data_IF_474552579472
#
_entry.id   IF_474552579472
#
_cell.length_a   1.000
_cell.length_b   1.000
_cell.length_c   1.000
_cell.angle_alpha   90.00
_cell.angle_beta   90.00
_cell.angle_gamma   90.00
#
_symmetry.space_group_name_H-M   'P 1'
#
loop_
_entity.id
_entity.type
_entity.pdbx_description
1 polymer ?
#
# COMPACT_ATOMS: atom_id res chain seq x y z
N UNK A 1 26.45 21.38 -28.34
CA UNK A 1 26.00 19.95 -28.91
C UNK A 1 25.55 19.06 -27.99
N UNK A 2 26.99 18.64 -27.49
CA UNK A 2 26.83 17.71 -26.60
C UNK A 2 25.34 17.06 -25.53
N UNK A 3 25.19 18.04 -24.77
CA UNK A 3 23.93 18.03 -23.68
C UNK A 3 22.87 17.95 -24.22
N UNK A 4 22.51 18.54 -25.70
CA UNK A 4 21.14 18.17 -26.50
C UNK A 4 21.02 16.84 -27.05
N UNK A 5 22.16 16.31 -27.29
CA UNK A 5 22.03 14.92 -27.66
C UNK A 5 21.53 13.84 -26.43
N UNK A 6 22.37 13.91 -25.67
CA UNK A 6 22.01 12.93 -24.34
C UNK A 6 20.58 13.57 -23.70
N UNK A 7 20.51 14.34 -23.87
CA UNK A 7 18.39 14.69 -23.60
C UNK A 7 18.02 14.00 -24.70
N UNK A 8 18.14 14.36 -25.90
CA UNK A 8 17.22 13.26 -27.11
C UNK A 8 17.15 11.77 -27.10
N UNK A 9 18.80 11.48 -26.20
CA UNK A 9 18.74 9.72 -26.23
C UNK A 9 17.78 9.53 -24.96
N UNK A 10 17.82 10.48 -24.06
CA UNK A 10 16.63 9.87 -22.68
C UNK A 10 15.65 10.34 -22.87
N UNK A 11 15.31 10.85 -24.00
CA UNK A 11 13.67 11.35 -24.40
C UNK A 11 13.35 10.25 -25.14
N UNK A 12 14.16 9.61 -25.86
CA UNK A 12 13.92 8.21 -26.94
C UNK A 12 13.87 6.86 -26.35
N UNK A 13 14.63 6.57 -25.29
CA UNK A 13 14.51 5.51 -24.34
C UNK A 13 13.42 5.80 -23.31
N UNK A 14 13.03 6.93 -22.94
CA UNK A 14 11.39 7.22 -22.47
C UNK A 14 10.53 6.53 -23.11
N UNK A 15 9.86 7.34 -24.66
CA UNK A 15 9.39 6.24 -25.74
C UNK A 15 9.19 5.35 -26.03
N UNK A 16 10.61 4.93 -25.73
CA UNK A 16 10.74 3.00 -26.14
C UNK A 16 10.02 2.10 -24.89
N UNK A 17 10.12 2.48 -24.01
CA UNK A 17 9.45 2.14 -22.66
C UNK A 17 7.91 1.68 -23.29
N UNK A 18 7.96 0.60 -23.02
CA UNK A 18 6.35 -0.12 -23.31
C UNK A 18 5.47 0.37 -22.47
N UNK A 19 4.27 1.00 -22.38
CA UNK A 19 3.08 1.60 -21.48
C UNK A 19 2.83 0.34 -21.32
N UNK A 20 1.97 0.52 -19.77
CA UNK A 20 1.54 -0.38 -19.24
C UNK A 20 0.34 -1.13 -20.23
N UNK A 21 0.54 -2.38 -20.44
CA UNK A 21 -0.64 -2.89 -21.12
C UNK A 21 -2.31 -2.53 -20.87
N UNK A 22 -2.57 -1.38 -21.18
CA UNK A 22 -4.29 -1.36 -20.81
C UNK A 22 -5.12 -2.60 -21.44
N UNK A 23 -5.70 -3.63 -20.58
CA UNK A 23 -6.58 -4.23 -21.26
C UNK A 23 -6.48 -5.65 -20.94
N UNK A 24 -5.21 -5.85 -20.54
CA UNK A 24 -4.85 -7.07 -20.13
C UNK A 24 -5.25 -7.85 -18.74
N UNK A 25 -6.72 -8.87 -18.83
CA UNK A 25 -7.86 -9.18 -18.03
C UNK A 25 -8.81 -9.19 -18.94
N UNK A 26 -10.14 -9.77 -18.18
CA UNK A 26 -11.24 -9.93 -18.66
C UNK A 26 -12.00 -9.84 -17.52
N UNK A 27 -11.62 -10.11 -16.35
CA UNK A 27 -12.59 -10.27 -15.36
C UNK A 27 -12.47 -8.72 -13.97
N UNK A 28 -14.00 -8.09 -14.40
CA UNK A 28 -13.71 -7.04 -13.23
C UNK A 28 -14.45 -7.69 -12.09
N UNK A 29 -13.84 -6.97 -11.56
CA UNK A 29 -14.26 -7.70 -9.68
C UNK A 29 -14.61 -6.45 -8.85
N UNK A 30 -15.80 -6.39 -8.56
CA UNK A 30 -16.07 -5.26 -7.37
C UNK A 30 -16.32 -6.20 -6.12
N UNK A 31 -16.45 -5.24 -5.01
CA UNK A 31 -16.38 -5.87 -3.91
C UNK A 31 -15.41 -7.20 -3.94
N UNK A 32 -14.56 -6.89 -3.74
CA UNK A 32 -13.29 -8.34 -3.24
C UNK A 32 -13.81 -8.10 -1.77
N UNK A 33 -13.30 -9.82 -0.82
CA UNK A 33 -13.36 -9.91 0.17
C UNK A 33 -11.76 -9.37 0.98
N UNK A 34 -10.85 -10.07 -0.09
CA UNK A 34 -9.81 -9.74 0.57
C UNK A 34 -9.05 -10.90 0.73
N UNK A 35 -9.47 -12.22 0.27
CA UNK A 35 -8.40 -13.59 0.40
C UNK A 35 -7.18 -13.10 -0.48
N UNK A 36 -6.48 -13.27 0.18
CA UNK A 36 -4.60 -13.11 -0.80
C UNK A 36 -4.22 -14.94 -1.27
N UNK A 37 -3.57 -15.07 -2.16
CA UNK A 37 -3.23 -16.26 -2.13
C UNK A 37 -1.93 -16.41 -2.85
N UNK A 38 -0.80 -16.37 -2.92
CA UNK A 38 0.90 -16.53 -3.76
C UNK A 38 0.64 -18.08 -3.59
N UNK A 39 0.73 -18.90 -4.54
CA UNK A 39 0.97 -20.26 -5.12
C UNK A 39 2.23 -20.79 -5.80
N UNK A 40 3.52 -21.14 -5.23
CA UNK A 40 4.44 -21.37 -5.79
C UNK A 40 5.24 -20.15 -6.33
N UNK A 41 5.14 -19.02 -5.83
CA UNK A 41 5.16 -17.52 -6.58
C UNK A 41 7.29 -17.83 -7.15
N UNK A 42 7.56 -17.68 -8.07
CA UNK A 42 8.88 -17.35 -8.06
C UNK A 42 9.34 -15.70 -8.86
N UNK A 43 10.49 -15.21 -8.29
CA UNK A 43 10.69 -14.08 -9.11
C UNK A 43 12.04 -13.86 -9.08
N UNK A 44 12.29 -12.70 -9.61
CA UNK A 44 13.98 -12.47 -9.81
C UNK A 44 13.80 -10.73 -10.86
N UNK A 45 14.66 -10.07 -10.10
CA UNK A 45 15.03 -8.53 -10.49
C UNK A 45 15.71 -9.25 -11.87
N UNK A 46 15.97 -8.54 -13.26
CA UNK A 46 17.19 -8.37 -14.52
C UNK A 46 18.12 -8.42 -13.70
N UNK A 47 19.21 -9.61 -14.41
CA UNK A 47 20.83 -9.94 -13.85
C UNK A 47 20.30 -10.14 -12.27
N UNK A 48 19.69 -10.44 -11.14
CA UNK A 48 19.90 -10.68 -9.85
C UNK A 48 19.42 -11.98 -9.66
N UNK A 49 19.96 -12.56 -8.63
CA UNK A 49 19.45 -13.69 -8.09
C UNK A 49 17.76 -13.51 -7.67
N UNK A 50 17.05 -15.15 -7.68
CA UNK A 50 15.59 -14.95 -7.20
C UNK A 50 15.54 -14.76 -6.04
N UNK A 51 14.52 -13.77 -5.63
CA UNK A 51 14.15 -12.77 -4.60
C UNK A 51 12.96 -13.82 -3.79
N UNK A 52 12.57 -14.28 -4.44
CA UNK A 52 11.07 -15.22 -4.37
C UNK A 52 11.26 -16.50 -4.97
N UNK A 53 10.98 -18.03 -4.34
CA UNK A 53 11.52 -19.00 -4.41
C UNK A 53 10.34 -20.26 -4.11
N UNK A 54 9.51 -20.25 -4.92
CA UNK A 54 8.61 -21.56 -4.35
C UNK A 54 7.91 -20.89 -3.55
N UNK A 55 7.41 -19.33 -3.40
CA UNK A 55 6.69 -18.52 -2.67
C UNK A 55 5.34 -19.18 -2.06
N UNK A 56 4.71 -19.68 -1.13
CA UNK A 56 3.56 -20.25 -0.86
C UNK A 56 2.76 -19.09 0.55
N UNK A 57 2.03 -18.68 0.20
CA UNK A 57 1.50 -17.84 1.32
C UNK A 57 0.29 -17.99 1.31
N UNK A 58 -1.08 -17.83 2.49
CA UNK A 58 -2.24 -17.54 2.24
C UNK A 58 -2.44 -16.58 3.28
N UNK A 59 -3.50 -15.08 2.83
CA UNK A 59 -3.99 -13.96 4.09
C UNK A 59 -5.20 -14.39 3.92
N UNK A 60 -5.90 -14.93 5.02
CA UNK A 60 -7.46 -15.01 5.16
C UNK A 60 -8.11 -12.94 5.25
N UNK A 61 -9.48 -12.99 4.39
CA UNK A 61 -9.78 -11.81 4.56
C UNK A 61 -10.24 -11.33 6.16
N UNK A 62 -9.70 -10.40 5.89
CA UNK A 62 -10.02 -9.58 7.46
C UNK A 62 -8.93 -9.70 8.24
N UNK A 63 -7.41 -10.41 8.03
CA UNK A 63 -6.62 -10.77 8.79
C UNK A 63 -5.62 -9.68 8.28
N UNK A 64 -4.88 -9.25 9.91
CA UNK A 64 -3.64 -8.12 9.57
C UNK A 64 -2.36 -9.36 9.83
N UNK A 65 -1.24 -9.10 8.53
CA UNK A 65 0.06 -9.85 8.61
C UNK A 65 0.72 -8.47 8.80
N UNK A 66 2.32 -8.98 9.18
CA UNK A 66 2.97 -8.15 9.37
C UNK A 66 3.96 -8.93 8.66
N UNK A 67 4.99 -8.35 7.58
CA UNK A 67 6.08 -8.69 6.66
C UNK A 67 7.07 -8.25 6.94
N UNK A 68 8.17 -8.90 7.74
CA UNK A 68 9.71 -8.59 8.23
C UNK A 68 10.88 -9.49 7.17
N UNK A 69 12.03 -8.69 7.56
CA UNK A 69 12.55 -9.07 7.21
C UNK A 69 13.88 -8.08 6.98
N UNK A 70 14.98 -8.59 6.47
CA UNK A 70 16.43 -8.06 6.24
C UNK A 70 15.97 -7.30 4.60
N UNK A 71 16.81 -6.32 4.41
CA UNK A 71 16.72 -5.30 2.96
C UNK A 71 16.90 -6.56 1.90
N UNK A 72 15.37 -6.16 0.80
CA UNK A 72 16.51 -7.63 -0.10
C UNK A 72 15.48 -8.47 -0.07
N UNK A 73 14.82 -8.82 0.97
CA UNK A 73 13.97 -10.46 1.12
C UNK A 73 13.06 -10.32 0.45
N UNK A 74 12.57 -9.44 -0.42
CA UNK A 74 11.41 -9.19 -1.12
C UNK A 74 9.93 -9.03 -0.49
N UNK A 75 10.10 -8.39 0.41
CA UNK A 75 8.82 -7.44 1.42
C UNK A 75 8.04 -6.76 0.51
N UNK A 76 8.59 -5.45 0.10
CA UNK A 76 8.09 -4.59 -1.12
C UNK A 76 7.68 -5.60 -2.91
N UNK A 77 8.61 -6.51 -2.78
CA UNK A 77 8.31 -6.95 -4.14
C UNK A 77 7.13 -7.68 -4.00
N UNK A 78 6.26 -8.28 -3.03
CA UNK A 78 5.19 -9.16 -2.90
C UNK A 78 3.87 -8.12 -3.45
N UNK A 79 4.37 -6.77 -2.19
CA UNK A 79 3.56 -5.96 -2.73
C UNK A 79 2.96 -5.30 -4.20
N UNK A 80 4.72 -5.03 -4.96
CA UNK A 80 4.64 -4.97 -6.19
C UNK A 80 3.97 -5.97 -7.43
N UNK A 81 3.95 -7.21 -7.20
CA UNK A 81 3.39 -8.55 -6.94
C UNK A 81 1.98 -8.36 -7.38
N UNK A 82 1.83 -8.30 -6.11
CA UNK A 82 0.14 -8.59 -6.15
C UNK A 82 -0.78 -6.86 -6.16
N UNK A 83 -0.16 -6.24 -6.96
CA UNK A 83 -0.55 -4.12 -7.33
C UNK A 83 -0.20 -5.01 -8.90
N UNK A 84 0.25 -5.92 -9.27
CA UNK A 84 0.76 -6.28 -11.05
C UNK A 84 1.68 -5.08 -11.37
N UNK A 85 2.37 -4.66 -10.39
CA UNK A 85 3.56 -3.49 -10.96
C UNK A 85 4.64 -4.34 -11.94
N UNK A 86 4.94 -5.39 -11.59
CA UNK A 86 5.59 -6.94 -11.84
C UNK A 86 5.02 -7.68 -11.94
N UNK A 87 5.16 -8.67 -12.76
CA UNK A 87 4.72 -10.24 -12.76
C UNK A 87 5.49 -11.24 -12.41
N UNK A 88 5.37 -11.90 -11.71
CA UNK A 88 5.86 -13.79 -11.33
C UNK A 88 6.33 -14.24 -12.64
N UNK A 89 7.73 -14.78 -12.56
CA UNK A 89 8.43 -15.82 -13.35
C UNK A 89 7.36 -17.24 -13.52
N UNK A 90 7.03 -17.29 -12.33
CA UNK A 90 5.91 -18.46 -12.23
C UNK A 90 4.92 -18.54 -11.44
N UNK A 91 4.27 -19.37 -10.85
CA UNK A 91 3.07 -19.12 -9.53
C UNK A 91 2.17 -18.24 -10.47
N UNK A 92 1.44 -18.61 -9.21
CA UNK A 92 0.09 -17.52 -9.55
C UNK A 92 -0.27 -16.51 -7.96
N UNK A 93 -1.10 -15.56 -8.28
CA UNK A 93 -1.32 -14.81 -7.15
C UNK A 93 -2.77 -14.52 -7.48
N UNK A 94 -3.85 -14.89 -6.34
CA UNK A 94 -4.87 -15.14 -6.65
C UNK A 94 -5.47 -14.06 -5.58
N UNK A 95 -6.54 -13.24 -5.79
CA UNK A 95 -7.55 -12.69 -4.83
C UNK A 95 -8.58 -13.03 -5.01
N UNK A 96 -9.32 -13.84 -3.76
CA UNK A 96 -10.93 -14.27 -3.37
C UNK A 96 -10.64 -15.72 -4.25
N UNK A 97 -9.65 -16.11 -4.71
CA UNK A 97 -9.57 -17.16 -5.70
C UNK A 97 -9.22 -16.93 -7.12
N UNK A 98 -9.39 -15.64 -7.58
CA UNK A 98 -9.38 -15.07 -9.31
C UNK A 98 -7.62 -15.04 -9.26
N UNK A 99 -7.28 -15.45 -10.28
CA UNK A 99 -5.95 -15.16 -10.59
C UNK A 99 -6.12 -13.71 -11.11
N UNK A 100 -4.68 -12.80 -10.48
CA UNK A 100 -4.78 -11.21 -10.67
C UNK A 100 -4.82 -11.35 -12.27
N UNK A 101 -3.92 -12.40 -12.82
CA UNK A 101 -3.29 -12.12 -14.36
C UNK A 101 -5.01 -12.07 -15.22
N UNK A 102 -5.85 -12.76 -14.80
CA UNK A 102 -6.90 -12.59 -15.62
C UNK A 102 -7.88 -11.64 -15.33
N UNK A 103 -7.51 -10.34 -14.18
CA UNK A 103 -8.52 -9.59 -13.53
C UNK A 103 -7.92 -8.18 -14.39
N UNK A 104 -8.89 -7.66 -14.71
CA UNK A 104 -8.45 -6.00 -15.14
C UNK A 104 -7.87 -5.19 -14.62
N UNK A 105 -6.90 -4.30 -14.90
CA UNK A 105 -5.70 -3.77 -13.97
C UNK A 105 -6.15 -2.88 -13.12
N UNK A 106 -7.15 -1.74 -13.92
CA UNK A 106 -8.27 -0.68 -12.81
C UNK A 106 -8.68 -1.40 -12.06
N UNK A 107 -9.56 -2.11 -12.28
CA UNK A 107 -10.58 -2.78 -11.33
C UNK A 107 -9.65 -3.41 -10.08
N UNK A 108 -8.70 -4.46 -10.72
CA UNK A 108 -7.40 -5.21 -9.78
C UNK A 108 -7.06 -4.05 -8.37
N UNK A 109 -6.51 -2.94 -9.19
CA UNK A 109 -6.38 -1.63 -8.39
C UNK A 109 -7.00 -1.08 -7.68
N UNK A 110 -8.28 -0.84 -8.02
CA UNK A 110 -9.45 -0.21 -7.10
C UNK A 110 -9.72 -1.12 -5.73
N UNK A 111 -9.14 -2.50 -5.70
CA UNK A 111 -9.75 -3.54 -4.58
C UNK A 111 -8.28 -3.19 -3.81
N UNK A 112 -7.44 -2.69 -3.83
CA UNK A 112 -5.86 -2.38 -3.42
C UNK A 112 -5.66 -0.87 -2.96
N UNK A 113 -5.25 -0.70 -1.49
CA UNK A 113 -4.72 0.07 -1.19
C UNK A 113 -3.52 0.51 -0.82
N UNK A 114 -2.59 1.11 -1.18
CA UNK A 114 -1.01 1.22 -0.94
C UNK A 114 -1.18 2.44 -0.41
N UNK A 115 -0.41 2.31 0.85
CA UNK A 115 0.62 3.65 1.64
C UNK A 115 1.80 3.44 1.54
N UNK A 116 2.63 4.44 0.41
CA UNK A 116 3.82 3.75 0.55
C UNK A 116 4.65 4.50 1.02
N UNK A 117 6.05 4.24 1.65
CA UNK A 117 7.10 4.88 2.50
C UNK A 117 7.25 5.86 2.35
N UNK A 118 7.25 6.69 0.90
CA UNK A 118 7.23 8.33 0.91
C UNK A 118 5.98 8.62 -0.04
N UNK A 119 5.35 9.38 1.09
CA UNK A 119 4.23 9.78 0.32
C UNK A 119 5.07 11.37 -0.43
N UNK A 120 4.21 11.67 -1.60
CA UNK A 120 4.29 12.35 -2.33
C UNK A 120 2.92 13.22 -2.79
N UNK A 121 3.13 14.33 -2.24
CA UNK A 121 1.86 15.40 -2.00
C UNK A 121 2.32 16.29 -3.84
N UNK A 122 0.58 16.26 -4.51
CA UNK A 122 0.89 16.98 -5.62
C UNK A 122 0.53 18.50 -5.04
N UNK A 123 0.77 19.50 -6.11
CA UNK A 123 0.53 20.71 -5.94
C UNK A 123 -0.49 21.24 -5.75
N UNK A 124 -1.59 21.14 -4.43
CA UNK A 124 -3.00 21.32 -4.07
C UNK A 124 -3.11 21.23 -3.00
N UNK A 125 -4.46 22.06 -2.74
CA UNK A 125 -4.93 21.83 -1.45
C UNK A 125 -4.77 20.60 -0.40
N UNK A 126 -5.18 20.62 0.34
CA UNK A 126 -4.54 19.38 1.02
C UNK A 126 -6.50 18.50 0.63
N UNK A 127 -7.20 19.32 0.59
CA UNK A 127 -8.80 18.68 -0.35
C UNK A 127 -8.18 17.68 -1.66
N UNK A 128 -7.78 18.23 -2.32
CA UNK A 128 -7.57 17.86 -3.73
C UNK A 128 -6.38 16.77 -3.26
N UNK A 129 -5.51 16.70 -2.61
CA UNK A 129 -4.39 15.62 -2.24
C UNK A 129 -5.19 14.66 -1.46
N UNK A 130 -6.09 14.54 -0.93
CA UNK A 130 -7.05 13.15 -0.18
C UNK A 130 -7.57 13.02 -1.70
N UNK A 131 -8.26 13.47 -2.05
CA UNK A 131 -9.95 13.21 -3.63
C UNK A 131 -8.89 12.89 -4.30
N UNK A 132 -7.32 12.86 -4.43
CA UNK A 132 -6.90 12.28 -5.61
C UNK A 132 -7.29 11.15 -6.48
N UNK A 133 -7.45 9.88 -5.32
CA UNK A 133 -7.71 8.55 -5.36
C UNK A 133 -9.54 8.70 -6.20
N UNK A 134 -9.73 9.77 -5.70
CA UNK A 134 -11.77 9.75 -5.97
C UNK A 134 -11.94 11.40 -6.46
N UNK A 135 -11.77 11.56 -7.63
CA UNK A 135 -11.87 13.12 -7.69
C UNK A 135 -13.12 13.70 -7.56
N UNK A 136 -13.98 12.90 -7.53
CA UNK A 136 -15.96 13.11 -7.35
C UNK A 136 -16.23 12.89 -6.16
N UNK A 137 -15.57 12.78 -5.58
CA UNK A 137 -15.78 12.27 -3.91
C UNK A 137 -16.07 14.08 -3.38
N UNK A 138 -17.38 13.84 -2.66
CA UNK A 138 -17.75 15.13 -1.47
C UNK A 138 -16.70 15.48 -0.03
N UNK A 139 -17.26 16.83 -0.35
CA UNK A 139 -16.39 17.46 1.07
C UNK A 139 -16.35 16.70 2.23
N UNK A 140 -17.92 16.28 2.35
CA UNK A 140 -18.07 15.22 3.76
C UNK A 140 -17.21 13.62 3.85
N UNK A 141 -16.97 13.09 2.54
CA UNK A 141 -16.30 11.82 2.60
C UNK A 141 -14.96 12.27 2.52
N UNK A 142 -14.60 13.44 2.02
CA UNK A 142 -13.08 13.72 2.31
C UNK A 142 -13.21 13.47 3.95
N UNK A 143 -13.83 14.57 4.17
CA UNK A 143 -13.26 14.84 6.04
C UNK A 143 -13.68 13.41 6.70
N UNK A 144 -14.38 12.75 6.13
CA UNK A 144 -14.39 11.25 6.71
C UNK A 144 -13.40 10.34 6.63
N UNK A 145 -12.77 10.32 5.49
CA UNK A 145 -11.74 9.99 4.89
C UNK A 145 -10.35 10.35 5.44
N UNK A 146 -10.75 11.79 6.07
CA UNK A 146 -9.48 12.29 6.92
C UNK A 146 -9.39 11.94 8.32
N UNK A 147 -10.28 11.94 8.91
CA UNK A 147 -11.24 11.62 10.52
C UNK A 147 -10.40 9.98 10.55
N UNK A 148 -10.92 9.16 9.81
CA UNK A 148 -10.19 7.56 9.65
C UNK A 148 -8.90 7.81 9.96
N UNK A 149 -7.96 8.66 8.79
CA UNK A 149 -6.78 8.73 8.77
C UNK A 149 -6.51 9.72 10.00
N UNK A 150 -7.30 10.25 11.17
CA UNK A 150 -6.94 10.93 12.41
C UNK A 150 -5.69 12.03 11.72
N UNK A 151 -5.88 12.50 10.24
CA UNK A 151 -5.65 13.56 9.86
C UNK A 151 -6.16 14.89 10.25
N UNK A 152 -7.62 15.17 10.05
CA UNK A 152 -8.59 15.99 10.37
C UNK A 152 -8.20 16.84 11.64
N UNK A 153 -7.71 16.38 12.45
CA UNK A 153 -6.68 17.31 13.78
C UNK A 153 -5.92 18.53 13.56
N UNK A 154 -5.06 18.02 12.56
CA UNK A 154 -3.51 18.72 12.19
C UNK A 154 -4.55 19.65 11.12
N UNK A 155 -5.35 19.32 10.19
CA UNK A 155 -5.73 19.63 9.55
C UNK A 155 -6.64 21.03 9.32
N UNK A 156 -7.02 20.97 10.41
CA UNK A 156 -7.99 22.04 11.32
C UNK A 156 -7.25 23.32 11.88
N UNK A 157 -6.19 23.02 12.21
CA UNK A 157 -5.18 23.52 12.87
C UNK A 157 -4.24 24.29 11.15
N UNK A 158 -4.50 23.92 10.26
CA UNK A 158 -3.83 25.05 9.20
C UNK A 158 -4.40 26.13 8.85
N UNK A 159 -3.69 27.03 7.89
CA UNK A 159 -4.34 28.65 8.34
C UNK A 159 -5.72 29.00 7.11
N UNK A 160 -5.80 27.43 6.38
CA UNK A 160 -7.07 27.36 5.67
C UNK A 160 -7.67 26.03 5.96
N UNK A 161 -7.46 24.97 6.60
CA UNK A 161 -8.07 23.74 6.91
C UNK A 161 -7.74 22.93 5.49
N UNK A 162 -8.78 22.80 4.76
CA UNK A 162 -8.62 21.62 4.18
C UNK A 162 -8.46 22.41 2.72
N UNK A 163 -8.71 23.53 2.30
CA UNK A 163 -7.99 24.68 1.52
C UNK A 163 -6.86 25.13 1.28
N UNK A 164 -5.61 24.64 2.45
CA UNK A 164 -4.46 24.86 2.75
C UNK A 164 -3.66 24.46 1.32
N UNK A 165 -3.51 24.97 0.73
CA UNK A 165 -2.24 24.62 -0.13
C UNK A 165 -1.25 23.81 0.59
N UNK A 166 -0.86 22.55 -0.22
CA UNK A 166 0.34 21.99 -0.13
C UNK A 166 1.23 21.20 -1.12
N UNK A 167 2.30 20.49 -0.70
CA UNK A 167 2.87 20.25 -2.07
C UNK A 167 4.45 21.30 -2.06
N UNK A 168 5.49 21.12 -3.12
CA UNK A 168 6.32 21.96 -3.25
C UNK A 168 6.40 23.50 -2.91
N UNK A 169 5.15 23.89 -3.22
CA UNK A 169 4.66 25.05 -3.45
C UNK A 169 3.97 25.79 -1.89
N UNK A 170 3.65 25.01 -1.28
CA UNK A 170 2.45 25.00 -0.23
C UNK A 170 3.56 25.10 1.71
N UNK A 171 2.38 24.89 2.68
CA UNK A 171 2.74 24.48 3.76
C UNK A 171 3.64 23.31 3.75
N UNK A 172 4.60 23.14 4.56
CA UNK A 172 5.46 22.21 4.68
C UNK A 172 5.09 21.30 6.10
N UNK A 173 4.43 20.45 5.55
CA UNK A 173 3.50 19.27 6.03
C UNK A 173 5.20 18.09 7.03
N UNK A 174 4.53 17.75 8.59
CA UNK A 174 5.87 16.79 8.70
C UNK A 174 5.80 15.24 7.98
N UNK A 175 6.65 14.51 8.18
CA UNK A 175 6.76 12.86 7.83
C UNK A 175 5.09 12.31 8.03
N UNK A 176 5.04 12.22 9.26
CA UNK A 176 3.74 12.30 9.73
C UNK A 176 2.69 12.58 9.52
N UNK A 177 2.32 13.55 9.18
CA UNK A 177 1.10 14.66 8.59
C UNK A 177 0.88 14.41 7.11
N UNK A 178 1.74 13.92 6.34
CA UNK A 178 1.89 13.21 4.53
C UNK A 178 1.66 11.72 4.90
N UNK A 179 1.94 11.26 5.72
CA UNK A 179 1.69 10.00 5.99
C UNK A 179 -0.16 9.76 6.16
N UNK A 180 -0.30 10.36 7.09
CA UNK A 180 -1.48 10.29 7.29
C UNK A 180 -2.87 11.25 6.27
N UNK A 181 -2.36 11.85 5.72
CA UNK A 181 -2.43 12.17 4.37
C UNK A 181 -2.46 11.16 3.08
N UNK A 182 -1.67 10.61 2.91
CA UNK A 182 -1.71 9.37 2.42
C UNK A 182 -2.72 7.92 3.15
N UNK A 183 -3.24 8.03 4.13
CA UNK A 183 -3.80 6.98 4.14
C UNK A 183 -5.60 7.43 4.38
N UNK A 184 -5.37 8.83 4.54
CA UNK A 184 -6.81 9.63 3.90
C UNK A 184 -7.28 9.12 3.01
N UNK A 185 -5.66 9.56 1.49
CA UNK A 185 -6.37 9.74 0.05
C UNK A 185 -6.44 7.96 -0.17
N UNK A 186 -5.97 6.84 0.38
CA UNK A 186 -6.30 5.68 0.08
C UNK A 186 -7.50 5.25 0.93
N UNK A 187 -7.96 4.98 2.34
CA UNK A 187 -8.67 5.26 2.80
C UNK A 187 -10.58 5.72 1.89
N UNK A 188 -10.43 6.98 1.49
CA UNK A 188 -11.20 7.37 0.57
C UNK A 188 -12.09 6.60 -0.48
N UNK A 189 -10.98 5.68 -1.00
CA UNK A 189 -11.37 4.46 -1.93
C UNK A 189 -11.83 3.55 -1.28
N UNK A 190 -11.85 3.14 -0.07
CA UNK A 190 -12.29 2.42 0.92
C UNK A 190 -12.34 0.70 0.15
N UNK A 191 -11.15 0.49 0.08
CA UNK A 191 -10.47 -0.97 -0.75
C UNK A 191 -10.30 -1.85 0.29
N UNK A 192 -10.88 -2.88 0.17
CA UNK A 192 -11.27 -4.17 1.00
C UNK A 192 -9.55 -4.66 1.56
N UNK A 193 -8.56 -4.48 0.70
CA UNK A 193 -7.00 -4.64 1.02
C UNK A 193 -6.07 -3.62 1.20
N UNK A 194 -5.41 -3.40 2.23
CA UNK A 194 -4.24 -2.06 2.42
C UNK A 194 -2.92 -2.70 2.54
N UNK A 195 -2.26 -1.91 1.78
CA UNK A 195 -0.84 -2.37 1.97
C UNK A 195 -0.31 -0.91 2.74
N UNK A 196 0.41 -0.98 3.72
CA UNK A 196 1.46 -0.28 4.18
C UNK A 196 2.80 -0.41 4.42
N UNK A 197 2.98 -0.47 3.82
CA UNK A 197 4.75 -0.30 3.14
C UNK A 197 5.72 0.61 3.60
N UNK A 198 6.37 0.32 5.19
CA UNK A 198 7.01 0.87 5.76
C UNK A 198 6.15 2.42 6.02
N UNK A 199 4.85 2.79 6.20
CA UNK A 199 3.72 3.60 6.36
C UNK A 199 4.43 4.65 7.66
N UNK A 200 5.34 3.97 8.50
CA UNK A 200 5.30 4.47 9.68
C UNK A 200 6.73 4.73 10.27
N UNK A 201 7.45 4.54 9.08
CA UNK A 201 9.28 4.80 9.02
C UNK A 201 9.03 6.32 9.63
N UNK A 202 8.34 7.49 9.37
CA UNK A 202 8.77 9.05 9.72
C UNK A 202 8.32 9.27 11.44
N UNK A 203 7.34 8.54 11.36
CA UNK A 203 7.06 8.56 13.36
C UNK A 203 8.13 8.43 14.56
N UNK A 204 8.40 8.79 15.32
CA UNK A 204 8.85 7.81 16.41
C UNK A 204 8.49 6.84 16.78
N UNK A 205 9.15 6.39 18.34
CA UNK A 205 8.29 5.00 18.25
C UNK A 205 7.00 5.22 19.24
N UNK A 206 6.57 6.34 19.88
CA UNK A 206 5.47 6.39 20.73
C UNK A 206 4.44 6.45 19.79
N UNK A 207 4.65 7.82 18.64
CA UNK A 207 3.39 8.58 17.73
C UNK A 207 3.84 7.27 16.82
N UNK A 208 3.96 6.71 16.58
CA UNK A 208 3.95 4.86 15.55
C UNK A 208 3.12 4.26 16.18
N UNK A 209 3.08 3.56 17.46
CA UNK A 209 1.95 3.36 18.30
C UNK A 209 0.84 3.78 18.51
N UNK A 210 1.01 5.29 18.62
CA UNK A 210 -0.40 6.12 18.65
C UNK A 210 -1.64 6.11 17.33
N UNK A 211 -0.59 6.32 16.55
CA UNK A 211 -0.66 6.26 14.39
C UNK A 211 -1.67 5.22 14.55
N UNK A 212 -1.37 3.91 14.79
CA UNK A 212 -1.27 2.03 14.68
C UNK A 212 -2.41 1.94 15.30
N UNK A 213 -2.73 2.56 16.59
CA UNK A 213 -4.12 2.76 17.14
C UNK A 213 -5.29 3.04 16.96
N UNK A 214 -5.01 4.64 16.84
CA UNK A 214 -5.88 5.48 16.55
C UNK A 214 -6.19 4.85 14.95
N UNK A 215 -5.87 4.17 13.69
CA UNK A 215 -6.29 3.46 13.02
C UNK A 215 -6.80 2.46 13.17
N UNK A 216 -7.03 1.63 13.93
CA UNK A 216 -7.14 0.47 14.45
C UNK A 216 -8.66 -0.01 14.03
N UNK A 217 -9.63 0.89 13.99
CA UNK A 217 -11.03 0.57 13.83
C UNK A 217 -10.97 0.47 12.04
N UNK A 218 -10.30 1.51 11.78
CA UNK A 218 -10.23 1.79 10.08
C UNK A 218 -9.32 0.63 9.85
N UNK A 219 -8.29 -0.13 9.90
CA UNK A 219 -7.10 -0.92 9.67
C UNK A 219 -8.57 -2.69 9.71
N UNK A 220 -9.53 -2.78 10.60
CA UNK A 220 -10.28 -3.87 11.24
C UNK A 220 -10.62 -4.35 10.25
N UNK A 221 -11.62 -3.54 9.37
CA UNK A 221 -12.39 -4.19 8.57
C UNK A 221 -11.41 -4.53 6.73
N UNK A 222 -10.39 -4.53 6.91
CA UNK A 222 -9.65 -4.89 5.82
C UNK A 222 -8.62 -6.00 5.60
N UNK A 223 -8.11 -6.75 5.01
CA UNK A 223 -6.83 -7.30 5.06
C UNK A 223 -5.97 -6.13 4.34
N UNK A 224 -4.80 -6.75 5.85
CA UNK A 224 -3.57 -5.88 6.36
C UNK A 224 -2.77 -6.77 5.70
N UNK A 225 -1.42 -5.95 4.95
CA UNK A 225 -0.48 -6.78 5.09
C UNK A 225 0.66 -4.80 5.01
N UNK A 226 1.25 -5.26 6.42
CA UNK A 226 2.09 -4.40 7.22
C UNK A 226 3.50 -4.64 6.49
N UNK A 227 4.46 -4.21 5.58
CA UNK A 227 5.59 -4.40 5.72
C UNK A 227 6.34 -3.46 6.53
N UNK A 228 6.79 -3.57 7.83
CA UNK A 228 7.63 -2.81 8.89
C UNK A 228 8.47 -4.10 9.85
N UNK A 229 9.31 -3.52 10.31
CA UNK A 229 10.22 -3.86 10.67
C UNK A 229 9.87 -3.32 12.46
N UNK A 230 9.07 -2.88 12.65
CA UNK A 230 9.24 -1.56 14.08
C UNK A 230 8.46 -2.66 14.85
N UNK A 231 8.12 -2.67 16.35
CA UNK A 231 7.56 -3.20 17.27
C UNK A 231 6.11 -3.11 16.88
N UNK A 232 5.53 -1.74 17.33
CA UNK A 232 4.13 -1.61 16.88
C UNK A 232 3.47 -2.12 16.35
N UNK A 233 4.17 -1.91 14.93
CA UNK A 233 3.71 -2.79 13.25
C UNK A 233 3.37 -4.31 13.57
N UNK A 234 5.11 -4.76 14.45
CA UNK A 234 4.28 -6.31 14.81
C UNK A 234 3.40 -6.90 15.54
N UNK A 235 3.13 -5.98 16.62
CA UNK A 235 2.13 -6.17 17.46
C UNK A 235 0.89 -5.63 16.89
N UNK A 236 0.55 -5.30 16.14
CA UNK A 236 -0.41 -4.77 15.32
C UNK A 236 -1.35 -5.85 14.67
N UNK A 237 -0.08 -7.03 14.22
CA UNK A 237 -0.40 -7.67 13.18
C UNK A 237 -1.29 -9.20 14.19
N UNK A 238 -1.96 -10.11 13.04
CA UNK A 238 -2.68 -11.60 13.63
C UNK A 238 -0.99 -12.51 13.40
N UNK A 239 -0.59 -12.51 12.03
CA UNK A 239 0.53 -13.47 12.20
C UNK A 239 2.02 -12.44 11.44
N UNK A 240 3.18 -12.68 11.83
CA UNK A 240 4.14 -12.30 11.26
C UNK A 240 5.13 -13.49 10.53
N UNK A 241 5.31 -12.80 8.92
CA UNK A 241 5.98 -13.00 7.98
C UNK A 241 7.40 -12.89 8.14
N UNK A 242 8.33 -13.73 8.42
CA UNK A 242 9.87 -13.70 8.87
C UNK A 242 10.48 -13.90 7.32
N UNK A 243 10.81 -13.01 6.61
CA UNK A 243 11.00 -13.33 4.91
C UNK A 243 12.73 -12.74 4.99
N UNK A 244 13.59 -14.16 4.28
CA UNK A 244 14.84 -13.91 4.03
C UNK A 244 14.84 -14.25 2.64
N UNK A 245 16.33 -14.00 1.81
CA UNK A 245 16.65 -13.48 0.17
C UNK A 245 16.77 -14.95 -0.09
N UNK A 246 15.86 -15.55 -0.68
CA UNK A 246 15.78 -17.26 -1.78
C UNK A 246 15.54 -17.69 -0.71
N UNK A 247 15.21 -17.42 0.66
CA UNK A 247 14.17 -19.02 1.38
C UNK A 247 12.92 -19.02 1.86
N UNK A 248 12.77 -19.71 2.15
CA UNK A 248 11.26 -19.91 2.68
C UNK A 248 10.99 -19.02 3.79
N UNK A 249 10.07 -18.42 3.81
CA UNK A 249 9.88 -17.60 5.10
C UNK A 249 9.39 -18.36 6.30
N UNK A 250 9.43 -17.66 8.06
CA UNK A 250 9.10 -18.34 8.99
C UNK A 250 7.87 -17.52 9.70
N UNK A 251 6.86 -17.92 10.17
CA UNK A 251 5.78 -17.80 10.44
C UNK A 251 5.58 -17.70 12.03
N UNK A 252 4.76 -16.34 12.51
CA UNK A 252 4.97 -16.57 13.83
C UNK A 252 3.17 -16.28 13.89
N UNK A 253 2.55 -16.70 14.79
CA UNK A 253 1.23 -16.11 15.49
C UNK A 253 1.57 -15.51 16.58
N UNK A 254 0.90 -14.25 16.52
CA UNK A 254 1.11 -12.94 17.94
C UNK A 254 -0.27 -13.94 18.27
N UNK A 255 -0.10 -14.33 19.89
CA UNK A 255 -0.70 -14.95 20.60
C UNK A 255 -1.72 -14.01 21.38
N UNK A 256 -1.06 -12.69 21.27
CA UNK A 256 -2.21 -11.75 21.86
C UNK A 256 -3.51 -11.85 21.27
N UNK A 257 -4.60 -11.58 21.84
CA UNK A 257 -5.91 -11.71 21.30
C UNK A 257 -6.16 -10.27 21.22
N UNK A 258 -6.16 -9.64 19.69
CA UNK A 258 -6.53 -8.64 19.36
C UNK A 258 -8.24 -8.81 19.74
N UNK A 259 -8.66 -7.18 20.04
CA UNK A 259 -10.87 -7.80 20.23
C UNK A 259 -10.89 -7.74 18.62
N UNK A 260 -11.20 -9.01 18.39
CA UNK A 260 -12.01 -9.33 17.20
C UNK A 260 -13.95 -8.79 17.49
N UNK A 261 -14.34 -7.78 17.08
CA UNK A 261 -15.74 -7.32 16.91
C UNK A 261 -16.45 -8.80 16.38
N UNK A 262 -16.67 -9.95 17.25
CA UNK A 262 -17.43 -10.69 16.34
C UNK A 262 -19.23 -9.92 16.73
N UNK A 263 -19.12 -9.40 15.17
CA UNK A 263 -20.64 -8.87 15.04
C UNK A 263 -21.35 -10.13 14.69
N UNK A 264 -22.14 -10.17 15.98
CA UNK A 264 -23.83 -11.09 15.51
C UNK A 264 -24.69 -10.45 14.43
#
# INVERSE_FOLDING_TARGET
VMHTRGAAERLLEFFGEHPEPVGLGHITIADAKGNIEFRGVEFAYPERPPVLRDFNLVVTAGETIALTGPNGSGKSTLAHLLMRFMQPARGQILIDGQDIGDIELGSLRSQIGLVAQNTLLLNGTVADNIAYGRPDASMDEIKKAAKAARADGFISKLPAGYETISGDQGVRLSGGQRQRLSLARTLLRNPPILILDEATAMFDPDGEREFLEECKSALAERTVILISHRPAGLELADRIIRMAPGEPYVEYRNDTPGPKAHAQ
#
